data_IF_965492376055
#
_entry.id   IF_965492376055
#
_cell.length_a   1.000
_cell.length_b   1.000
_cell.length_c   1.000
_cell.angle_alpha   90.00
_cell.angle_beta   90.00
_cell.angle_gamma   90.00
#
_symmetry.space_group_name_H-M   'P 1'
#
loop_
_entity.id
_entity.type
_entity.pdbx_description
1 polymer ?
#
# COMPACT_ATOMS: atom_id res chain seq x y z
N UNK A 1 23.66 19.74 33.66
CA UNK A 1 22.38 18.97 34.31
C UNK A 1 20.71 19.50 33.27
N UNK A 2 20.95 21.05 32.48
CA UNK A 2 20.15 21.31 31.49
C UNK A 2 19.91 20.64 30.41
N UNK A 3 20.78 20.21 30.09
CA UNK A 3 20.98 19.22 28.81
C UNK A 3 20.09 17.76 29.31
N UNK A 4 20.08 16.99 30.24
CA UNK A 4 19.73 16.13 30.48
C UNK A 4 18.01 16.09 30.45
N UNK A 5 17.36 17.38 31.46
CA UNK A 5 16.30 18.05 31.31
C UNK A 5 15.36 18.17 29.89
N UNK A 6 16.48 18.82 28.73
CA UNK A 6 15.69 19.40 27.55
C UNK A 6 16.31 17.69 26.88
N UNK A 7 16.64 16.65 26.77
CA UNK A 7 16.59 15.33 26.22
C UNK A 7 15.63 14.63 26.73
N UNK A 8 14.92 14.70 27.63
CA UNK A 8 14.30 14.01 28.75
C UNK A 8 12.71 15.11 28.07
N UNK A 9 12.88 15.84 28.18
CA UNK A 9 11.71 16.91 27.74
C UNK A 9 11.28 16.30 26.40
N UNK A 10 12.16 16.12 25.16
CA UNK A 10 12.21 16.13 23.64
C UNK A 10 11.63 14.95 23.17
N UNK A 11 11.96 13.60 24.59
CA UNK A 11 11.97 12.26 24.48
C UNK A 11 10.49 12.03 25.12
N UNK A 12 10.07 12.80 25.82
CA UNK A 12 8.44 12.56 26.41
C UNK A 12 8.00 12.92 25.27
N UNK A 13 7.93 15.01 24.59
CA UNK A 13 7.37 14.97 23.15
C UNK A 13 7.14 13.94 22.15
N UNK A 14 8.33 13.37 21.68
CA UNK A 14 8.72 12.46 20.49
C UNK A 14 7.67 11.13 20.89
N UNK A 15 7.93 11.10 22.03
CA UNK A 15 7.22 9.79 22.71
C UNK A 15 5.53 9.94 22.71
N UNK A 16 5.20 10.95 22.65
CA UNK A 16 4.02 11.19 22.76
C UNK A 16 3.40 11.47 21.25
N UNK A 17 3.96 12.18 20.32
CA UNK A 17 3.98 12.36 18.95
C UNK A 17 3.52 10.66 18.30
N UNK A 18 4.59 9.70 18.65
CA UNK A 18 4.64 8.76 18.07
C UNK A 18 3.70 7.53 18.87
N UNK A 19 3.03 8.04 19.95
CA UNK A 19 2.30 7.20 20.71
C UNK A 19 0.92 7.53 20.17
N UNK A 20 0.90 8.83 19.89
CA UNK A 20 -0.89 9.29 19.27
C UNK A 20 -0.97 8.51 17.88
N UNK A 21 0.09 8.67 16.86
CA UNK A 21 0.36 8.39 15.70
C UNK A 21 -0.25 6.26 15.96
N UNK A 22 0.33 5.87 16.51
CA UNK A 22 -0.07 4.02 17.03
C UNK A 22 -1.32 4.20 17.45
N UNK A 23 -2.02 4.83 18.29
CA UNK A 23 -3.63 4.94 19.09
C UNK A 23 -4.18 5.09 17.85
N UNK A 24 -4.35 6.41 16.62
CA UNK A 24 -4.77 6.76 15.86
C UNK A 24 -4.67 5.16 14.64
N UNK A 25 -3.70 5.00 14.36
CA UNK A 25 -3.39 4.29 13.48
C UNK A 25 -4.28 2.66 13.96
N UNK A 26 -4.15 2.06 15.48
CA UNK A 26 -4.71 0.89 16.09
C UNK A 26 -6.56 1.61 15.51
N UNK A 27 -6.86 3.26 16.47
CA UNK A 27 -8.09 3.11 15.75
C UNK A 27 -8.93 2.74 14.78
N UNK A 28 -7.69 2.87 13.66
CA UNK A 28 -8.33 3.16 12.21
C UNK A 28 -8.60 1.12 11.92
N UNK A 29 -7.46 0.38 12.33
CA UNK A 29 -7.98 -1.06 12.61
C UNK A 29 -9.04 -1.83 12.74
N UNK A 30 -9.24 -1.10 14.32
CA UNK A 30 -9.80 -1.81 15.42
C UNK A 30 -11.50 -1.12 14.76
N UNK A 31 -11.65 -0.59 14.34
CA UNK A 31 -13.42 -0.01 13.97
C UNK A 31 -13.30 -0.67 12.43
N UNK A 32 -12.70 -0.91 11.67
CA UNK A 32 -12.83 -0.89 9.75
C UNK A 32 -12.73 -2.69 9.86
N UNK A 33 -12.52 -3.66 10.60
CA UNK A 33 -11.89 -5.29 10.69
C UNK A 33 -11.74 -6.11 9.17
N UNK A 34 -10.78 -4.78 8.53
CA UNK A 34 -10.76 -5.34 7.11
C UNK A 34 -9.35 -4.92 7.12
N UNK A 35 -8.14 -5.65 7.30
CA UNK A 35 -7.01 -5.74 6.85
C UNK A 35 -5.89 -5.66 5.58
N UNK A 36 -6.06 -4.33 5.07
CA UNK A 36 -5.97 -4.48 3.62
C UNK A 36 -3.65 -4.73 3.18
N UNK A 37 -3.36 -5.42 3.41
CA UNK A 37 -1.96 -5.88 3.33
C UNK A 37 -1.37 -4.99 1.61
N UNK A 38 -2.57 -4.91 0.63
CA UNK A 38 -2.06 -4.56 -0.69
C UNK A 38 -1.44 -2.66 -0.86
N UNK A 39 -1.76 -2.49 0.38
CA UNK A 39 -1.66 -1.17 0.42
C UNK A 39 0.00 -0.57 -0.15
N UNK A 40 0.85 -1.65 -0.02
CA UNK A 40 2.38 -1.10 -0.12
C UNK A 40 2.42 -1.40 -1.70
N UNK A 41 1.88 -2.48 -2.06
CA UNK A 41 2.12 -2.59 -3.38
C UNK A 41 1.04 -1.32 -4.52
N UNK A 42 0.14 -1.01 -3.69
CA UNK A 42 -0.36 0.20 -4.40
C UNK A 42 0.53 1.37 -4.49
N UNK A 43 1.15 1.51 -3.46
CA UNK A 43 2.01 2.62 -3.25
C UNK A 43 3.38 2.68 -4.06
N UNK A 44 3.85 1.46 -4.10
CA UNK A 44 5.11 1.40 -5.21
C UNK A 44 4.82 1.73 -6.25
N UNK A 45 3.20 0.72 -7.10
CA UNK A 45 2.31 1.21 -8.29
C UNK A 45 2.57 2.59 -8.67
N UNK A 46 1.87 3.43 -7.37
CA UNK A 46 1.97 5.47 -7.70
C UNK A 46 2.98 5.62 -8.09
N UNK A 47 3.99 5.23 -6.83
CA UNK A 47 6.03 5.86 -7.63
C UNK A 47 6.32 5.56 -8.63
N UNK A 48 5.47 4.07 -9.31
CA UNK A 48 6.23 3.82 -10.67
C UNK A 48 5.24 4.55 -11.47
N UNK A 49 4.43 4.86 -11.48
CA UNK A 49 3.73 6.06 -12.23
C UNK A 49 4.21 7.37 -12.47
N UNK A 50 4.19 7.48 -11.12
CA UNK A 50 4.94 9.13 -10.60
C UNK A 50 6.66 8.88 -11.56
N UNK A 51 7.26 7.80 -11.44
CA UNK A 51 8.70 7.87 -12.48
C UNK A 51 8.33 7.57 -13.37
N UNK A 52 7.53 7.02 -14.76
CA UNK A 52 7.30 7.06 -15.85
C UNK A 52 6.65 8.43 -16.30
N UNK A 53 5.69 9.06 -15.00
CA UNK A 53 5.65 10.40 -16.14
C UNK A 53 6.63 11.58 -15.71
N UNK A 54 7.65 10.84 -14.93
CA UNK A 54 8.95 12.26 -15.09
C UNK A 54 10.02 11.70 -16.03
N UNK A 55 9.82 10.44 -16.87
CA UNK A 55 11.23 10.22 -17.79
C UNK A 55 10.26 9.99 -18.89
N UNK A 56 9.15 10.08 -19.15
CA UNK A 56 8.54 10.13 -20.57
C UNK A 56 7.86 11.78 -21.08
N UNK A 57 7.56 12.40 -19.48
CA UNK A 57 6.92 13.87 -19.83
C UNK A 57 8.08 15.02 -19.24
N UNK A 58 8.90 14.61 -18.69
CA UNK A 58 9.70 15.67 -18.05
C UNK A 58 9.10 16.19 -16.60
N UNK A 59 8.08 15.51 -16.22
CA UNK A 59 6.70 16.78 -15.17
C UNK A 59 7.63 16.17 -13.83
N UNK A 60 7.62 16.66 -13.29
CA UNK A 60 8.54 16.97 -11.31
C UNK A 60 7.96 16.20 -10.90
N UNK A 61 8.39 15.21 -10.24
CA UNK A 61 7.47 14.31 -9.15
C UNK A 61 6.38 14.52 -8.35
N UNK A 62 6.90 15.66 -7.59
CA UNK A 62 5.98 16.75 -7.32
C UNK A 62 4.56 17.14 -7.88
N UNK A 63 4.99 17.63 -9.29
CA UNK A 63 4.02 18.07 -9.99
C UNK A 63 2.76 17.08 -10.44
N UNK A 64 3.48 15.46 -10.55
CA UNK A 64 3.04 14.77 -10.76
C UNK A 64 1.74 13.89 -9.73
N UNK A 65 1.77 14.59 -8.63
CA UNK A 65 1.16 13.82 -7.26
C UNK A 65 -0.54 13.80 -7.71
N UNK A 66 -0.86 15.10 -8.03
CA UNK A 66 -2.68 15.48 -8.38
C UNK A 66 -2.61 13.81 -9.62
N UNK A 67 -2.02 14.03 -10.82
CA UNK A 67 -2.13 12.91 -12.11
C UNK A 67 -2.41 11.59 -11.56
N UNK A 68 -1.02 11.18 -10.39
CA UNK A 68 -0.74 9.66 -9.95
C UNK A 68 -2.08 9.50 -8.35
N UNK A 69 -2.48 10.64 -7.76
CA UNK A 69 -3.96 10.29 -7.16
C UNK A 69 -5.14 10.41 -7.61
N UNK A 70 -5.52 10.73 -8.94
CA UNK A 70 -6.79 10.84 -9.59
C UNK A 70 -6.68 9.12 -10.23
N UNK A 71 -5.12 8.67 -11.01
CA UNK A 71 -4.92 7.87 -11.66
C UNK A 71 -5.51 6.64 -10.34
N UNK A 72 -4.75 6.45 -8.83
CA UNK A 72 -4.91 5.20 -8.08
C UNK A 72 -6.21 5.24 -7.28
N UNK A 73 -6.68 6.59 -7.14
CA UNK A 73 -8.07 6.79 -6.85
C UNK A 73 -8.79 6.01 -7.57
N UNK A 74 -9.13 5.90 -8.76
CA UNK A 74 -9.60 5.42 -9.63
C UNK A 74 -9.79 4.14 -9.99
N UNK A 75 -8.19 3.33 -10.20
CA UNK A 75 -8.08 1.98 -9.82
C UNK A 75 -8.11 1.68 -8.64
N UNK A 76 -8.03 2.30 -7.29
CA UNK A 76 -8.62 1.50 -6.16
C UNK A 76 -9.97 1.46 -5.73
N UNK A 77 -10.98 2.79 -6.73
CA UNK A 77 -12.62 2.37 -6.82
C UNK A 77 -12.56 1.20 -7.26
N UNK A 78 -11.95 0.58 -8.41
CA UNK A 78 -12.47 -0.26 -9.23
C UNK A 78 -12.49 -1.55 -8.16
N UNK A 79 -10.89 -1.80 -7.90
CA UNK A 79 -10.78 -2.83 -6.61
C UNK A 79 -11.48 -2.86 -5.35
N UNK A 80 -11.84 -1.91 -4.98
CA UNK A 80 -12.73 -1.51 -3.62
C UNK A 80 -14.26 -2.21 -3.86
N UNK A 81 -14.80 -1.51 -5.01
CA UNK A 81 -16.19 -1.94 -5.66
C UNK A 81 -16.07 -3.65 -6.40
N UNK A 82 -14.92 -4.20 -6.93
CA UNK A 82 -14.78 -5.34 -7.78
C UNK A 82 -14.47 -6.46 -6.66
N UNK A 83 -13.84 -6.24 -5.62
CA UNK A 83 -13.53 -6.79 -5.09
C UNK A 83 -13.33 -7.25 -2.87
N UNK A 84 -13.52 -5.65 -2.93
CA UNK A 84 -13.55 -5.46 -1.68
C UNK A 84 -14.36 -5.84 -1.06
N UNK A 85 -15.83 -5.43 -1.49
CA UNK A 85 -16.95 -5.41 -1.54
C UNK A 85 -17.44 -6.84 -1.47
N UNK A 86 -16.90 -7.60 -2.64
CA UNK A 86 -17.58 -8.85 -2.62
C UNK A 86 -17.20 -9.83 -0.70
N UNK A 87 -15.90 -9.49 -0.26
CA UNK A 87 -15.64 -10.08 0.72
C UNK A 87 -15.43 -9.34 2.41
N UNK A 88 -16.53 -7.84 2.33
CA UNK A 88 -16.52 -7.07 3.70
C UNK A 88 -17.44 -7.82 4.45
N UNK A 89 -18.12 -8.83 4.30
CA UNK A 89 -18.86 -9.23 5.35
C UNK A 89 -18.81 -10.63 5.14
N UNK A 90 -17.33 -11.20 4.85
CA UNK A 90 -16.88 -11.95 5.13
C UNK A 90 -15.62 -11.97 6.35
N UNK A 91 -15.47 -13.48 7.07
CA UNK A 91 -14.13 -13.29 8.27
C UNK A 91 -12.71 -12.57 7.85
N UNK A 92 -12.39 -11.71 8.45
CA UNK A 92 -11.16 -11.12 8.61
C UNK A 92 -9.65 -12.05 8.38
N UNK A 93 -10.21 -13.27 7.98
CA UNK A 93 -8.63 -14.35 7.41
C UNK A 93 -9.11 -14.10 5.77
N UNK A 94 -10.68 -13.93 5.42
CA UNK A 94 -10.79 -14.08 3.95
C UNK A 94 -10.30 -12.99 3.19
N UNK A 95 -10.65 -11.66 3.93
CA UNK A 95 -9.83 -10.00 3.41
C UNK A 95 -8.75 -10.37 3.58
N UNK A 96 -8.15 -10.73 4.47
CA UNK A 96 -6.36 -10.89 4.85
C UNK A 96 -5.94 -11.78 3.36
N UNK A 97 -6.12 -12.83 3.43
CA UNK A 97 -5.89 -13.57 2.15
C UNK A 97 -6.64 -13.40 0.84
N UNK A 98 -7.30 -12.62 0.66
CA UNK A 98 -8.27 -11.59 -0.69
C UNK A 98 -6.52 -10.27 -1.47
N UNK A 99 -6.39 -9.54 0.27
CA UNK A 99 -5.25 -8.57 -0.49
C UNK A 99 -3.91 -9.13 -0.23
N UNK A 100 -3.93 -9.93 0.31
CA UNK A 100 -2.76 -10.75 0.17
C UNK A 100 -2.15 -11.62 -1.38
N UNK A 101 -3.25 -12.24 -1.82
CA UNK A 101 -3.78 -12.45 -3.18
C UNK A 101 -3.38 -11.21 -4.12
N UNK A 102 -3.80 -10.03 -3.72
CA UNK A 102 -4.20 -9.11 -4.87
C UNK A 102 -2.71 -8.25 -4.84
N UNK A 103 -1.64 -8.03 -3.54
CA UNK A 103 -0.68 -7.74 -3.76
C UNK A 103 0.61 -8.64 -4.27
N UNK A 104 0.13 -10.25 -4.46
CA UNK A 104 1.39 -11.40 -5.12
C UNK A 104 0.74 -10.56 -6.75
N UNK A 105 0.02 -10.55 -6.93
CA UNK A 105 -0.73 -9.69 -8.49
C UNK A 105 -0.20 -9.00 -8.70
N UNK A 106 -0.14 -7.73 -7.97
CA UNK A 106 0.31 -6.76 -8.54
C UNK A 106 2.15 -6.36 -8.57
N UNK A 107 2.34 -7.32 -7.96
CA UNK A 107 3.80 -6.93 -8.01
C UNK A 107 4.56 -8.14 -8.83
N UNK A 108 4.00 -9.29 -8.85
CA UNK A 108 4.58 -10.43 -9.50
C UNK A 108 3.33 -10.93 -10.30
N UNK A 109 2.37 -10.61 -11.03
CA UNK A 109 1.41 -10.78 -12.20
C UNK A 109 2.00 -11.23 -13.52
N UNK A 110 3.03 -10.12 -13.99
CA UNK A 110 3.72 -10.42 -14.89
C UNK A 110 4.64 -11.71 -14.73
N UNK A 111 5.34 -12.31 -13.88
CA UNK A 111 6.03 -13.11 -13.78
C UNK A 111 5.98 -14.64 -13.51
N UNK A 112 3.98 -14.71 -12.73
CA UNK A 112 3.05 -15.88 -12.91
C UNK A 112 3.36 -16.44 -14.63
N UNK A 113 3.05 -15.43 -15.35
CA UNK A 113 2.63 -15.76 -17.07
C UNK A 113 3.53 -16.16 -17.26
N UNK A 114 4.68 -15.87 -16.73
CA UNK A 114 6.08 -16.41 -18.10
C UNK A 114 6.37 -18.26 -17.01
N UNK A 115 6.13 -18.71 -15.84
CA UNK A 115 6.14 -19.43 -15.43
C UNK A 115 5.84 -21.15 -16.32
N UNK A 116 4.52 -20.39 -16.51
CA UNK A 116 3.80 -21.46 -17.37
C UNK A 116 3.93 -21.49 -18.99
N UNK A 117 5.18 -20.95 -19.25
CA UNK A 117 5.72 -20.91 -20.87
C UNK A 117 6.86 -21.63 -20.61
N UNK A 118 7.59 -21.53 -19.70
CA UNK A 118 8.79 -22.31 -19.02
C UNK A 118 8.77 -23.45 -18.90
N UNK A 119 7.91 -23.97 -18.01
CA UNK A 119 7.27 -25.35 -17.87
C UNK A 119 7.55 -26.06 -18.59
N UNK A 120 7.01 -25.52 -20.10
CA UNK A 120 6.55 -26.29 -21.32
C UNK A 120 7.92 -26.41 -22.42
N UNK A 121 8.67 -25.73 -21.66
CA UNK A 121 9.81 -25.42 -22.85
C UNK A 121 10.72 -26.92 -22.19
N UNK A 122 11.09 -27.10 -21.07
CA UNK A 122 12.29 -27.58 -20.21
C UNK A 122 11.54 -28.94 -20.35
N UNK A 123 10.14 -29.62 -20.89
CA UNK A 123 9.80 -31.09 -21.23
C UNK A 123 10.06 -31.20 -22.19
N UNK A 124 10.79 -30.69 -23.07
CA UNK A 124 11.07 -30.56 -24.55
C UNK A 124 12.66 -30.91 -24.64
#
# INVERSE_FOLDING_TARGET
MSQFLQAAAYGVVQGGLLGLVAVGFSLVWGIMNVVNFSHGALAVTGAYIAWILNIRFGVDPFLAIPVVAVALFAFGYVLQRGLINLVINAPIFLTLLLTFGLNLVILNGRSTHRMHRRASRSAR
#
